data_IF_382514156751
#
_entry.id   IF_382514156751
#
_cell.length_a   1.000
_cell.length_b   1.000
_cell.length_c   1.000
_cell.angle_alpha   90.00
_cell.angle_beta   90.00
_cell.angle_gamma   90.00
#
_symmetry.space_group_name_H-M   'P 1'
#
loop_
_entity.id
_entity.type
_entity.pdbx_description
1 polymer ?
#
# COMPACT_ATOMS: atom_id res chain seq x y z
N UNK A 1 34.65 3.86 17.18
CA UNK A 1 34.49 2.13 16.52
C UNK A 1 33.45 1.68 17.29
N UNK A 2 32.31 1.39 17.24
CA UNK A 2 31.10 1.21 17.60
C UNK A 2 29.82 1.69 17.32
N UNK A 3 29.49 1.46 15.81
CA UNK A 3 28.24 1.46 15.23
C UNK A 3 27.18 1.02 15.86
N UNK A 4 26.47 2.31 16.46
CA UNK A 4 25.30 1.95 17.25
C UNK A 4 24.27 2.89 15.69
N UNK A 5 23.78 2.65 14.63
CA UNK A 5 22.18 3.23 13.85
C UNK A 5 21.65 2.99 14.39
N UNK A 6 21.46 4.40 15.03
CA UNK A 6 19.94 4.58 15.59
C UNK A 6 18.67 4.66 14.32
N UNK A 7 18.19 3.74 14.06
CA UNK A 7 17.37 3.64 12.89
C UNK A 7 17.08 4.79 12.56
N UNK A 8 16.61 5.72 11.64
CA UNK A 8 16.35 6.84 11.90
C UNK A 8 14.87 6.87 11.77
N UNK A 9 13.85 7.85 12.56
CA UNK A 9 12.46 7.29 12.96
C UNK A 9 11.36 7.17 11.86
N UNK A 10 11.82 7.85 10.60
CA UNK A 10 11.58 7.71 9.97
C UNK A 10 11.20 6.22 8.81
N UNK A 11 12.42 5.64 9.10
CA UNK A 11 12.99 4.90 8.25
C UNK A 11 12.13 3.29 9.18
N UNK A 12 12.18 3.70 10.42
CA UNK A 12 11.00 3.04 11.58
C UNK A 12 9.53 3.01 10.80
N UNK A 13 9.40 3.93 10.92
CA UNK A 13 7.89 4.50 10.54
C UNK A 13 7.01 3.85 9.12
N UNK A 14 8.39 4.22 8.08
CA UNK A 14 8.34 3.61 6.68
C UNK A 14 8.43 2.08 6.75
N UNK A 15 8.97 1.21 7.17
CA UNK A 15 8.83 -0.12 7.50
C UNK A 15 7.75 -0.55 8.34
N UNK A 16 7.26 -0.10 9.37
CA UNK A 16 5.63 -0.08 10.04
C UNK A 16 4.47 0.11 8.76
N UNK A 17 4.47 1.13 8.35
CA UNK A 17 3.79 1.35 7.15
C UNK A 17 3.84 -0.06 6.05
N UNK A 18 4.69 -0.40 5.84
CA UNK A 18 4.74 -1.72 4.37
C UNK A 18 3.95 -2.83 5.27
N UNK A 19 4.50 -2.60 6.67
CA UNK A 19 4.27 -4.12 7.28
C UNK A 19 2.74 -4.01 7.73
N UNK A 20 2.13 -2.69 8.16
CA UNK A 20 0.78 -2.75 7.99
C UNK A 20 -0.26 -2.93 7.13
N UNK A 21 0.67 -2.48 5.74
CA UNK A 21 -0.33 -2.73 4.58
C UNK A 21 -0.45 -3.40 4.11
N UNK A 22 0.33 -4.46 4.16
CA UNK A 22 0.76 -5.64 3.68
C UNK A 22 -0.78 -6.94 4.69
N UNK A 23 -0.59 -6.69 5.92
CA UNK A 23 -1.56 -7.04 7.01
C UNK A 23 -2.88 -6.49 6.91
N UNK A 24 -3.30 -5.39 5.91
CA UNK A 24 -4.43 -5.40 5.63
C UNK A 24 -4.91 -5.63 4.20
N UNK A 25 -3.89 -5.82 3.43
CA UNK A 25 -3.74 -6.67 2.25
C UNK A 25 -4.22 -8.46 2.23
N UNK A 26 -3.47 -8.94 3.38
CA UNK A 26 -4.11 -10.35 4.13
C UNK A 26 -5.63 -10.05 4.33
N UNK A 27 -5.75 -9.04 5.47
CA UNK A 27 -6.97 -8.88 5.73
C UNK A 27 -8.10 -8.74 5.29
N UNK A 28 -8.01 -7.61 4.20
CA UNK A 28 -9.36 -7.79 2.68
C UNK A 28 -9.34 -8.66 2.23
N UNK A 29 -8.13 -9.59 1.71
CA UNK A 29 -8.49 -10.50 1.15
C UNK A 29 -8.93 -11.62 2.13
N UNK A 30 -8.90 -11.92 3.03
CA UNK A 30 -9.71 -12.83 4.08
C UNK A 30 -10.81 -12.33 4.07
N UNK A 31 -11.42 -11.20 4.67
CA UNK A 31 -12.72 -10.63 3.88
C UNK A 31 -13.33 -11.20 3.04
N UNK A 32 -12.89 -10.70 2.03
CA UNK A 32 -13.20 -11.53 0.74
C UNK A 32 -13.65 -12.69 0.57
N UNK A 33 -12.21 -14.04 1.13
CA UNK A 33 -13.05 -14.99 0.82
C UNK A 33 -14.30 -15.12 1.67
N UNK A 34 -14.32 -14.67 3.25
CA UNK A 34 -15.43 -14.84 3.91
C UNK A 34 -16.47 -14.29 3.49
N UNK A 35 -17.03 -13.12 2.43
CA UNK A 35 -18.33 -12.62 2.40
C UNK A 35 -18.45 -12.33 1.37
N UNK A 36 -17.49 -12.87 0.03
CA UNK A 36 -17.45 -12.53 -1.19
C UNK A 36 -18.07 -11.27 -1.98
N UNK A 37 -17.87 -10.27 -0.91
CA UNK A 37 -18.25 -9.00 -1.26
C UNK A 37 -17.11 -8.11 -2.03
N UNK A 38 -17.12 -7.92 -3.68
CA UNK A 38 -15.77 -6.98 -4.20
C UNK A 38 -15.53 -5.96 -3.48
N UNK A 39 -16.04 -5.56 -2.35
CA UNK A 39 -15.01 -4.03 -2.14
C UNK A 39 -13.26 -4.27 -1.24
N UNK A 40 -14.14 -5.44 -0.94
CA UNK A 40 -12.60 -6.09 -0.18
C UNK A 40 -11.93 -6.58 -0.82
N UNK A 41 -11.84 -6.90 -1.89
CA UNK A 41 -10.46 -7.26 -3.26
C UNK A 41 -10.66 -5.99 -4.00
N UNK A 42 -11.15 -4.88 -3.90
CA UNK A 42 -10.76 -3.64 -4.38
C UNK A 42 -9.22 -3.00 -3.47
N UNK A 43 -10.18 -2.96 -1.93
CA UNK A 43 -9.68 -2.73 -0.86
C UNK A 43 -8.11 -3.28 -0.90
N UNK A 44 -8.03 -4.89 -1.01
CA UNK A 44 -7.17 -5.48 -0.79
C UNK A 44 -5.91 -5.13 -1.94
N UNK A 45 -6.23 -4.98 -3.51
CA UNK A 45 -5.48 -4.03 -4.25
C UNK A 45 -5.14 -2.85 -3.57
N UNK A 46 -5.55 -2.14 -3.48
CA UNK A 46 -4.95 -0.39 -2.93
C UNK A 46 -4.13 -0.94 -2.01
N UNK A 47 -4.13 -1.73 -0.91
CA UNK A 47 -3.49 -1.75 -0.01
C UNK A 47 -2.19 -2.12 -0.38
N UNK A 48 -2.34 -3.26 -1.22
CA UNK A 48 -1.33 -4.02 -2.17
C UNK A 48 -0.03 -2.78 -3.07
N UNK A 49 -0.93 -2.16 -3.50
CA UNK A 49 -0.23 -1.14 -4.20
C UNK A 49 1.04 -0.26 -3.32
N UNK A 50 -0.10 -0.03 -2.24
CA UNK A 50 0.17 1.57 -1.68
C UNK A 50 1.82 0.19 -0.59
N UNK A 51 1.56 -0.50 -0.31
CA UNK A 51 3.04 -1.44 0.49
C UNK A 51 3.97 -1.29 -0.96
N UNK A 52 3.51 -1.86 -2.43
CA UNK A 52 4.55 -1.90 -3.24
C UNK A 52 5.36 -0.33 -3.39
N UNK A 53 4.21 0.65 -3.50
CA UNK A 53 4.79 1.93 -3.48
C UNK A 53 5.53 2.67 -2.70
N UNK A 54 5.46 2.46 -1.09
CA UNK A 54 6.03 2.84 -0.31
C UNK A 54 7.41 1.89 -0.03
N UNK A 55 7.57 0.47 -0.46
CA UNK A 55 9.10 -0.12 -0.73
C UNK A 55 9.53 0.46 -1.58
N UNK A 56 9.14 0.62 -3.08
CA UNK A 56 9.91 1.77 -4.02
C UNK A 56 11.11 3.02 -3.09
N UNK A 57 9.59 3.92 -2.25
CA UNK A 57 10.57 5.20 -1.62
C UNK A 57 11.59 4.52 -0.95
N UNK A 58 11.19 3.41 -0.39
CA UNK A 58 12.74 2.69 0.94
C UNK A 58 13.76 2.89 -0.67
N UNK A 59 13.57 1.80 -1.49
CA UNK A 59 14.76 1.83 -2.39
C UNK A 59 15.76 2.66 -2.39
N UNK A 60 14.32 3.82 -3.26
CA UNK A 60 15.12 5.29 -3.88
C UNK A 60 15.43 5.81 -2.60
N UNK A 61 15.68 5.88 -1.31
CA UNK A 61 16.32 6.67 -0.15
C UNK A 61 17.77 5.89 -0.13
N UNK A 62 17.68 4.44 -0.24
CA UNK A 62 19.06 3.86 -0.14
C UNK A 62 19.94 4.28 -1.38
N UNK A 63 19.40 4.23 -2.67
CA UNK A 63 20.30 4.20 -3.56
C UNK A 63 19.67 4.97 -5.06
N UNK A 64 20.41 6.77 -4.66
CA UNK A 64 19.53 8.06 -5.12
C UNK A 64 20.13 8.13 -6.70
N UNK A 65 21.12 7.05 -7.38
CA UNK A 65 21.70 7.06 -8.45
C UNK A 65 20.86 7.09 -9.62
N UNK A 66 19.23 6.78 -9.51
CA UNK A 66 18.71 6.50 -10.50
C UNK A 66 18.00 7.93 -11.08
N UNK A 67 17.82 8.23 -11.94
CA UNK A 67 17.17 9.62 -12.59
C UNK A 67 15.76 9.58 -12.02
N UNK A 68 15.78 10.52 -10.83
CA UNK A 68 14.55 9.98 -9.92
C UNK A 68 12.47 10.83 -10.63
N UNK A 69 13.26 11.72 -11.61
CA UNK A 69 12.22 12.31 -12.31
C UNK A 69 11.16 11.50 -12.96
N UNK A 70 11.69 9.86 -13.44
CA UNK A 70 10.30 9.59 -14.16
C UNK A 70 9.47 8.46 -13.29
N UNK A 71 10.87 8.10 -11.80
CA UNK A 71 9.84 7.36 -10.89
C UNK A 71 9.19 8.28 -9.63
N UNK A 72 9.48 9.68 -9.24
CA UNK A 72 8.44 10.22 -8.97
C UNK A 72 6.92 10.08 -9.38
N UNK A 73 7.25 10.84 -10.71
CA UNK A 73 5.63 10.95 -11.61
C UNK A 73 4.95 9.30 -11.23
N UNK A 74 5.93 8.07 -11.97
CA UNK A 74 5.40 7.12 -11.03
C UNK A 74 4.41 6.79 -10.06
N UNK A 75 5.24 7.09 -9.19
CA UNK A 75 5.09 6.93 -7.52
C UNK A 75 4.00 7.83 -7.33
N UNK A 76 3.69 9.33 -8.29
CA UNK A 76 2.21 10.28 -7.57
C UNK A 76 1.01 9.69 -8.15
N UNK A 77 1.25 8.61 -9.44
CA UNK A 77 0.24 8.29 -10.24
C UNK A 77 -0.06 6.87 -10.15
N UNK A 78 0.56 6.15 -8.84
CA UNK A 78 0.22 5.10 -7.89
C UNK A 78 -0.58 5.70 -6.70
N UNK A 79 -0.24 6.63 -6.07
CA UNK A 79 -0.75 7.26 -5.41
C UNK A 79 -2.29 7.71 -5.73
N UNK A 80 -2.42 8.46 -6.73
CA UNK A 80 -3.67 8.49 -7.84
C UNK A 80 -4.32 7.07 -7.45
N UNK A 81 -3.79 6.21 -8.16
CA UNK A 81 -4.33 4.95 -8.48
C UNK A 81 -5.18 4.52 -6.96
N UNK A 82 -4.15 4.46 -6.30
CA UNK A 82 -4.37 3.66 -4.67
C UNK A 82 -5.55 4.32 -4.14
N UNK A 83 -5.57 6.26 -4.26
CA UNK A 83 -6.91 6.77 -3.54
C UNK A 83 -8.22 6.11 -4.49
N UNK A 84 -8.18 6.05 -6.20
CA UNK A 84 -9.21 6.07 -6.73
C UNK A 84 -9.88 4.71 -6.39
N UNK A 85 -8.97 3.38 -5.84
CA UNK A 85 -9.24 2.60 -5.84
C UNK A 85 -10.17 2.49 -4.27
N UNK A 86 -9.68 3.27 -3.17
CA UNK A 86 -10.29 3.55 -2.36
C UNK A 86 -11.68 4.15 -2.28
N UNK A 87 -11.72 5.06 -3.11
CA UNK A 87 -12.76 5.51 -3.28
C UNK A 87 -14.21 4.78 -4.14
N UNK A 88 -13.70 3.82 -5.34
CA UNK A 88 -14.41 2.98 -5.76
C UNK A 88 -14.70 1.54 -4.86
N UNK A 89 -14.03 1.39 -3.97
CA UNK A 89 -14.16 0.10 -2.68
C UNK A 89 -15.64 1.15 -1.68
N UNK A 90 -15.38 2.13 -1.51
CA UNK A 90 -16.59 2.74 -0.62
C UNK A 90 -17.41 2.99 -1.65
N UNK A 91 -17.65 3.19 -2.97
CA UNK A 91 -18.42 3.75 -3.49
C UNK A 91 -19.33 2.29 -4.07
N UNK A 92 -18.83 1.15 -4.03
CA UNK A 92 -19.59 0.03 -5.00
C UNK A 92 -20.42 -0.60 -3.69
N UNK A 93 -21.74 -0.12 -4.36
CA UNK A 93 -23.37 -0.76 -3.75
C UNK A 93 -23.16 -2.31 -4.17
N UNK A 94 -22.69 -2.88 -2.52
CA UNK A 94 -22.86 -4.44 -2.97
C UNK A 94 -24.13 -4.89 -2.56
N UNK A 95 -24.84 -5.70 -3.52
CA UNK A 95 -25.94 -5.90 -3.31
C UNK A 95 -25.93 -7.10 -2.32
N UNK A 96 -26.35 -7.18 -0.91
CA UNK A 96 -26.45 -7.73 -0.03
C UNK A 96 -27.23 -8.94 -0.66
N UNK A 97 -26.35 -10.18 -1.16
CA UNK A 97 -27.04 -11.78 -1.35
C UNK A 97 -27.68 -11.67 0.06
N UNK A 98 -29.20 -11.14 0.04
CA UNK A 98 -30.40 -11.79 0.80
C UNK A 98 -30.26 -12.89 0.81
N UNK A 99 -29.54 -14.07 1.64
CA UNK A 99 -29.76 -15.54 1.61
C UNK A 99 -31.28 -15.73 2.51
#
# INVERSE_FOLDING_TARGET
MGVIETLDAEQVLSLGIVIFSLLLTGASLIAYKKTRLRKFLIVSLAFSLYAAKEFVEQIDIIFPEIEGGTLDLLVKFIEFIIIALFFVAVALKERRRIE
#
